data_IF_636828811697
#
_entry.id   IF_636828811697
#
_cell.length_a   1.000
_cell.length_b   1.000
_cell.length_c   1.000
_cell.angle_alpha   90.00
_cell.angle_beta   90.00
_cell.angle_gamma   90.00
#
_symmetry.space_group_name_H-M   'P 1'
#
loop_
_entity.id
_entity.type
_entity.pdbx_description
1 polymer ?
#
# COMPACT_ATOMS: atom_id res chain seq x y z
N UNK A 1 9.92 11.84 16.92
CA UNK A 1 8.53 11.92 16.74
C UNK A 1 8.38 10.27 16.97
N UNK A 2 7.08 9.80 17.60
CA UNK A 2 7.03 8.18 17.68
C UNK A 2 5.95 7.54 16.31
N UNK A 3 6.48 8.14 15.13
CA UNK A 3 6.03 7.75 13.65
C UNK A 3 6.31 5.85 13.35
N UNK A 4 5.24 5.23 13.47
CA UNK A 4 6.12 4.27 13.42
C UNK A 4 4.81 3.03 12.38
N UNK A 5 4.87 1.69 12.00
CA UNK A 5 4.34 0.62 11.13
C UNK A 5 4.58 -0.18 12.17
N UNK A 6 3.04 -0.94 12.59
CA UNK A 6 2.93 -1.69 13.55
C UNK A 6 1.96 -2.96 12.43
N UNK A 7 3.03 -3.85 12.42
CA UNK A 7 2.79 -5.41 11.85
C UNK A 7 1.75 -5.74 13.04
N UNK A 8 0.40 -6.57 12.21
CA UNK A 8 -0.82 -6.86 13.13
C UNK A 8 -0.89 -8.40 12.55
N UNK A 9 -1.51 -9.16 13.60
CA UNK A 9 -2.20 -10.68 13.15
C UNK A 9 -3.67 -10.24 13.74
N UNK A 10 -4.35 -10.27 13.11
CA UNK A 10 -6.10 -10.13 13.68
C UNK A 10 -6.63 -11.22 13.46
N UNK A 11 -7.33 -11.16 14.76
CA UNK A 11 -7.95 -12.92 15.06
C UNK A 11 -9.29 -12.05 15.10
N UNK A 12 -10.37 -12.87 14.32
CA UNK A 12 -11.75 -12.27 14.76
C UNK A 12 -12.45 -13.44 15.50
N UNK A 13 -13.49 -12.90 16.30
CA UNK A 13 -14.21 -13.78 17.60
C UNK A 13 -14.60 -14.92 16.86
N UNK A 14 -14.36 -15.86 17.32
CA UNK A 14 -14.38 -17.69 17.19
C UNK A 14 -13.66 -18.07 16.35
N UNK A 15 -12.16 -17.76 15.60
CA UNK A 15 -11.84 -17.94 15.28
C UNK A 15 -10.56 -18.60 16.03
N UNK A 16 -9.68 -20.25 15.88
CA UNK A 16 -8.49 -20.27 16.82
C UNK A 16 -7.51 -19.67 16.32
N UNK A 17 -7.46 -18.82 15.63
CA UNK A 17 -5.94 -18.32 15.02
C UNK A 17 -4.81 -18.69 13.96
N UNK A 18 -5.47 -19.95 13.96
CA UNK A 18 -4.41 -20.49 12.91
C UNK A 18 -5.07 -19.94 10.96
N UNK A 19 -4.02 -19.79 9.94
CA UNK A 19 -4.15 -19.57 8.74
C UNK A 19 -4.21 -20.83 8.23
N UNK A 20 -4.79 -20.91 7.01
CA UNK A 20 -4.88 -22.02 6.22
C UNK A 20 -3.72 -22.20 5.85
N UNK A 21 -3.09 -23.62 5.53
CA UNK A 21 -1.97 -23.93 5.39
C UNK A 21 -1.83 -25.64 4.79
N UNK A 22 -0.94 -25.67 4.28
CA UNK A 22 -0.85 -27.49 3.50
C UNK A 22 -0.71 -28.24 5.04
N UNK A 23 -0.95 -29.55 5.45
CA UNK A 23 -1.28 -30.04 6.47
C UNK A 23 0.74 -29.97 7.25
N UNK A 24 1.81 -29.92 6.94
CA UNK A 24 3.22 -29.53 6.92
C UNK A 24 3.42 -28.61 7.09
N UNK A 25 3.22 -27.74 7.21
CA UNK A 25 3.65 -26.09 7.51
C UNK A 25 2.47 -25.83 9.07
N UNK A 26 3.50 -25.34 9.56
CA UNK A 26 3.05 -24.61 11.23
C UNK A 26 2.29 -23.56 10.39
N UNK A 27 0.75 -23.50 10.64
CA UNK A 27 -0.30 -22.54 10.70
C UNK A 27 -0.61 -21.75 12.16
N UNK A 28 0.43 -22.09 13.08
CA UNK A 28 0.11 -21.40 14.42
C UNK A 28 0.02 -19.66 14.17
N UNK A 29 -0.61 -19.16 15.50
CA UNK A 29 -0.19 -17.98 15.81
C UNK A 29 1.31 -17.25 15.52
N UNK A 30 2.15 -18.05 16.08
CA UNK A 30 3.50 -17.85 16.47
C UNK A 30 4.25 -17.77 15.08
N UNK A 31 4.01 -18.84 14.20
CA UNK A 31 4.37 -19.03 12.81
C UNK A 31 3.92 -17.61 12.13
N UNK A 32 2.26 -17.54 12.14
CA UNK A 32 2.14 -16.67 11.43
C UNK A 32 2.79 -14.90 11.55
N UNK A 33 2.79 -14.80 12.95
CA UNK A 33 3.63 -13.46 13.24
C UNK A 33 4.80 -13.61 12.59
N UNK A 34 5.77 -15.10 12.76
CA UNK A 34 7.62 -14.37 12.18
C UNK A 34 7.09 -14.48 10.80
N UNK A 35 6.06 -14.74 10.08
CA UNK A 35 6.45 -14.40 9.01
C UNK A 35 5.74 -13.06 8.70
N UNK A 36 4.78 -12.42 9.06
CA UNK A 36 4.32 -11.20 8.70
C UNK A 36 5.70 -10.27 9.43
N UNK A 37 6.39 -10.15 10.42
CA UNK A 37 7.59 -9.50 10.86
C UNK A 37 9.24 -10.00 9.70
N UNK A 38 9.19 -11.29 9.44
CA UNK A 38 10.35 -11.37 8.54
C UNK A 38 9.71 -10.20 7.16
N UNK A 39 8.27 -10.43 6.62
CA UNK A 39 7.72 -9.66 5.44
C UNK A 39 7.88 -8.44 5.57
N UNK A 40 7.51 -7.89 7.13
CA UNK A 40 7.78 -6.10 7.53
C UNK A 40 9.21 -5.63 7.33
N UNK A 41 10.11 -6.68 7.52
CA UNK A 41 11.62 -6.11 7.73
C UNK A 41 12.06 -6.19 6.00
N UNK A 42 11.65 -6.86 5.21
CA UNK A 42 12.13 -6.99 3.75
C UNK A 42 11.38 -5.85 3.34
N UNK A 43 10.17 -5.88 3.44
CA UNK A 43 9.83 -4.31 2.53
C UNK A 43 10.11 -3.05 3.32
N UNK A 44 10.74 -2.71 4.70
CA UNK A 44 11.42 -1.66 5.12
C UNK A 44 12.49 -1.46 4.81
N UNK A 45 13.44 -2.75 4.47
CA UNK A 45 15.08 -2.46 3.74
C UNK A 45 14.69 -2.39 2.24
N UNK A 46 13.85 -2.81 1.53
CA UNK A 46 13.40 -2.42 0.19
C UNK A 46 13.38 -0.96 0.05
N UNK A 47 12.66 -0.46 1.03
CA UNK A 47 11.98 1.00 0.65
C UNK A 47 13.32 1.64 0.42
N UNK A 48 13.92 1.37 1.69
CA UNK A 48 15.48 2.04 2.11
C UNK A 48 16.11 2.03 0.86
N UNK A 49 16.54 1.25 0.09
CA UNK A 49 17.01 0.86 -1.28
C UNK A 49 17.04 1.08 -2.36
N UNK A 50 15.49 0.77 -2.62
CA UNK A 50 14.88 1.76 -4.07
C UNK A 50 14.63 3.23 -3.76
N UNK A 51 14.73 4.19 -2.23
CA UNK A 51 14.78 4.95 -2.37
C UNK A 51 16.30 5.34 -2.66
N UNK A 52 17.06 5.13 -2.12
CA UNK A 52 18.70 4.76 -2.46
C UNK A 52 19.04 5.27 -4.31
N UNK A 53 18.44 4.04 -4.64
CA UNK A 53 18.75 4.41 -6.28
C UNK A 53 17.91 5.07 -6.87
N UNK A 54 17.17 5.63 -6.41
CA UNK A 54 16.08 7.14 -6.56
C UNK A 54 17.21 8.59 -6.49
N UNK A 55 18.17 7.99 -5.74
CA UNK A 55 19.37 9.35 -5.33
C UNK A 55 18.84 9.95 -4.52
N UNK A 56 17.44 9.93 -3.61
CA UNK A 56 17.20 10.24 -2.17
C UNK A 56 17.46 9.91 -1.30
N UNK A 57 18.28 8.85 -1.16
CA UNK A 57 18.97 8.87 0.30
C UNK A 57 18.74 7.21 1.02
N UNK A 58 19.20 6.73 1.58
CA UNK A 58 18.47 5.34 2.47
C UNK A 58 17.28 5.72 3.21
N UNK A 59 16.58 6.36 3.21
CA UNK A 59 15.13 6.81 3.92
C UNK A 59 14.00 5.56 3.98
N UNK A 60 13.89 5.53 4.90
CA UNK A 60 12.03 4.15 5.47
C UNK A 60 11.79 4.33 6.66
N UNK A 61 10.30 4.06 6.68
CA UNK A 61 9.85 4.16 8.18
C UNK A 61 10.58 3.32 9.39
N UNK A 62 10.13 3.53 10.19
CA UNK A 62 10.46 2.75 11.92
C UNK A 62 9.03 1.85 11.73
N UNK A 63 9.72 0.37 11.90
CA UNK A 63 8.59 -0.49 12.77
C UNK A 63 8.39 -0.68 14.18
N UNK A 64 7.49 -1.10 14.68
CA UNK A 64 7.09 -0.55 16.35
C UNK A 64 8.28 -1.12 16.97
N UNK A 65 8.71 -2.07 17.50
CA UNK A 65 9.63 -2.69 17.65
C UNK A 65 10.88 -2.22 17.82
N UNK A 66 10.97 -1.18 16.71
CA UNK A 66 12.53 -0.29 16.98
C UNK A 66 12.13 0.62 17.89
N UNK A 67 11.28 1.19 18.31
CA UNK A 67 10.84 2.06 19.00
C UNK A 67 10.43 1.74 20.17
N UNK A 68 10.08 0.64 20.51
CA UNK A 68 9.61 -0.02 21.71
C UNK A 68 10.06 -1.29 22.29
N UNK A 69 11.47 -1.42 22.36
CA UNK A 69 11.91 -3.02 22.77
C UNK A 69 11.20 -3.98 23.36
N UNK A 70 10.35 -3.27 24.29
CA UNK A 70 9.51 -4.29 24.74
C UNK A 70 8.05 -5.37 24.02
N UNK A 71 8.05 -4.15 22.98
CA UNK A 71 6.89 -4.90 21.94
C UNK A 71 7.32 -5.41 21.02
N UNK A 72 6.19 -6.45 20.87
CA UNK A 72 7.22 -7.68 19.81
C UNK A 72 6.84 -7.43 18.06
N UNK A 73 7.42 -7.91 17.61
CA UNK A 73 7.60 -7.46 16.09
C UNK A 73 6.23 -7.44 15.44
N UNK A 74 5.59 -8.48 15.30
CA UNK A 74 4.11 -8.59 15.17
C UNK A 74 3.14 -8.66 16.28
N UNK A 75 2.15 -7.63 16.49
CA UNK A 75 1.13 -7.79 17.48
C UNK A 75 0.00 -9.00 17.08
N UNK A 76 -0.23 -9.40 18.35
CA UNK A 76 -1.67 -10.24 18.02
C UNK A 76 -3.07 -9.06 18.64
N UNK A 77 -3.39 -8.69 17.60
CA UNK A 77 -5.08 -8.12 17.75
C UNK A 77 -6.31 -9.02 17.40
N UNK A 78 -7.24 -9.13 18.92
CA UNK A 78 -8.15 -9.72 19.36
C UNK A 78 -9.43 -9.06 18.91
N UNK A 79 -9.94 -9.20 17.56
CA UNK A 79 -10.99 -8.61 17.52
C UNK A 79 -12.28 -9.17 17.91
N UNK A 80 -13.42 -7.92 17.78
CA UNK A 80 -14.43 -8.58 18.33
C UNK A 80 -15.74 -8.75 16.87
N UNK A 81 -15.20 -8.68 15.61
CA UNK A 81 -15.70 -9.40 14.44
C UNK A 81 -16.10 -10.63 14.54
N UNK A 82 -16.94 -11.61 14.28
CA UNK A 82 -17.66 -12.40 14.45
C UNK A 82 -16.68 -13.09 13.05
N UNK A 83 -16.37 -14.43 13.09
CA UNK A 83 -15.68 -15.06 11.97
C UNK A 83 -16.06 -15.21 11.05
N UNK A 84 -17.56 -16.06 11.15
CA UNK A 84 -18.53 -16.17 10.04
C UNK A 84 -19.02 -14.78 9.10
N UNK A 85 -19.29 -13.64 10.14
CA UNK A 85 -19.25 -12.40 9.60
C UNK A 85 -18.20 -11.73 9.08
N UNK A 86 -17.39 -12.04 9.26
CA UNK A 86 -15.92 -11.82 8.49
C UNK A 86 -15.66 -12.12 6.98
N UNK A 87 -15.99 -13.43 7.20
CA UNK A 87 -15.92 -14.55 5.91
C UNK A 87 -16.73 -13.96 4.82
N UNK A 88 -17.75 -13.30 4.93
CA UNK A 88 -19.10 -12.94 3.98
C UNK A 88 -18.82 -11.31 3.81
N UNK A 89 -17.83 -10.73 4.12
CA UNK A 89 -17.53 -9.34 4.02
C UNK A 89 -16.77 -9.40 2.62
N UNK A 90 -17.23 -8.22 2.21
CA UNK A 90 -16.07 -7.31 0.82
C UNK A 90 -14.62 -6.83 1.48
N UNK A 91 -13.85 -6.91 0.99
CA UNK A 91 -12.64 -6.13 1.35
C UNK A 91 -12.29 -4.67 1.43
N UNK A 92 -13.18 -3.75 0.99
CA UNK A 92 -13.49 -2.51 1.73
C UNK A 92 -14.62 -2.42 2.83
N UNK A 93 -15.41 -3.54 3.08
CA UNK A 93 -16.01 -3.48 4.17
C UNK A 93 -15.43 -3.97 5.75
N UNK A 94 -14.43 -4.54 5.20
CA UNK A 94 -13.50 -5.65 6.42
C UNK A 94 -12.61 -4.29 6.62
N UNK A 95 -11.81 -3.47 5.49
CA UNK A 95 -10.62 -2.53 5.85
C UNK A 95 -11.74 -1.41 6.74
N UNK A 96 -12.79 -1.00 6.74
CA UNK A 96 -13.42 0.50 7.51
C UNK A 96 -13.90 -0.57 8.16
N UNK A 97 -13.96 -1.56 8.66
CA UNK A 97 -14.53 -2.36 10.06
C UNK A 97 -13.04 -2.09 10.77
N UNK A 98 -11.79 -2.98 10.60
CA UNK A 98 -10.97 -3.23 11.24
C UNK A 98 -9.91 -1.36 11.55
N UNK A 99 -10.27 -0.96 10.39
CA UNK A 99 -9.71 0.74 10.60
C UNK A 99 -10.24 1.43 11.91
N UNK A 100 -11.35 1.15 11.92
CA UNK A 100 -12.43 1.81 12.73
C UNK A 100 -12.20 1.04 14.06
N UNK A 101 -11.98 -0.54 14.29
CA UNK A 101 -11.68 -0.86 15.61
C UNK A 101 -10.75 -0.88 16.22
N UNK A 102 -9.45 -0.73 15.36
CA UNK A 102 -7.84 -0.29 15.52
C UNK A 102 -7.71 1.20 15.72
N UNK A 103 -8.71 1.90 15.80
CA UNK A 103 -8.38 3.71 15.75
C UNK A 103 -9.10 3.32 17.73
N UNK A 104 -10.07 2.68 17.80
CA UNK A 104 -11.11 2.72 18.75
C UNK A 104 -9.81 1.89 20.05
N UNK A 105 -9.22 0.98 19.89
CA UNK A 105 -8.69 0.31 20.69
C UNK A 105 -7.67 1.31 21.67
N UNK A 106 -6.61 0.42 22.46
CA UNK A 106 -5.29 0.87 22.68
C UNK A 106 -4.32 1.14 21.99
N UNK A 107 -4.04 0.16 20.52
CA UNK A 107 -3.33 0.86 19.82
C UNK A 107 -3.85 2.10 18.81
N UNK A 108 -5.10 2.51 19.21
CA UNK A 108 -5.44 3.87 18.58
C UNK A 108 -4.36 5.05 18.85
N UNK A 109 -3.93 5.33 17.30
CA UNK A 109 -3.17 6.45 17.26
C UNK A 109 -2.67 7.64 15.89
N UNK A 110 -2.43 8.20 16.02
CA UNK A 110 -2.12 9.14 14.78
C UNK A 110 -0.87 8.84 14.48
N UNK A 111 -0.01 8.50 15.67
CA UNK A 111 1.56 8.24 14.99
C UNK A 111 1.91 6.41 14.70
N UNK A 112 0.87 5.92 14.49
CA UNK A 112 0.34 4.61 13.55
C UNK A 112 0.24 4.76 12.29
N UNK A 113 1.10 3.73 11.42
CA UNK A 113 0.13 3.17 10.63
C UNK A 113 -0.02 1.67 10.74
N UNK A 114 -0.84 1.06 10.40
CA UNK A 114 -1.10 -0.64 10.82
C UNK A 114 -0.68 -1.35 9.57
N UNK A 115 0.10 -2.36 9.54
CA UNK A 115 0.16 -3.54 8.82
C UNK A 115 -0.56 -4.96 9.02
N UNK A 116 -1.73 -5.10 8.78
CA UNK A 116 -2.68 -5.87 9.41
C UNK A 116 -2.74 -7.36 8.50
N UNK A 117 -2.65 -8.17 9.04
CA UNK A 117 -3.19 -9.33 8.83
C UNK A 117 -4.26 -10.23 8.80
N UNK A 118 -5.59 -10.38 8.28
CA UNK A 118 -6.89 -11.37 8.49
C UNK A 118 -5.95 -12.91 9.08
N UNK A 119 -6.15 -13.36 10.43
CA UNK A 119 -6.54 -15.23 10.78
C UNK A 119 -7.18 -15.69 9.50
N UNK A 120 -8.71 -15.20 9.33
CA UNK A 120 -9.64 -15.90 9.13
C UNK A 120 -9.98 -16.07 7.59
N UNK A 121 -8.87 -15.46 6.87
CA UNK A 121 -8.98 -15.81 5.47
C UNK A 121 -9.00 -17.47 4.50
N UNK A 122 -9.95 -17.90 3.58
CA UNK A 122 -9.87 -18.86 3.62
C UNK A 122 -10.14 -19.17 1.80
N UNK A 123 -9.21 -19.58 1.16
CA UNK A 123 -9.41 -20.23 -0.05
C UNK A 123 -10.62 -21.36 -0.17
N UNK A 124 -11.73 -21.42 -0.39
CA UNK A 124 -12.81 -23.23 -0.62
C UNK A 124 -12.43 -24.02 -1.04
N UNK A 125 -11.31 -23.92 -2.25
CA UNK A 125 -11.07 -24.77 -3.38
C UNK A 125 -11.98 -24.87 -4.25
N UNK A 126 -11.90 -25.17 -5.48
CA UNK A 126 -12.30 -25.29 -6.73
C UNK A 126 -12.09 -26.88 -7.16
N UNK A 127 -13.02 -27.45 -7.83
CA UNK A 127 -12.85 -28.17 -9.00
C UNK A 127 -12.66 -28.14 -10.39
N UNK A 128 -12.54 -26.53 -10.54
CA UNK A 128 -12.26 -25.93 -11.83
C UNK A 128 -11.07 -26.28 -12.45
N UNK A 129 -11.51 -27.34 -13.14
CA UNK A 129 -9.76 -27.95 -14.33
C UNK A 129 -9.66 -26.71 -14.92
N UNK A 130 -9.37 -25.49 -15.32
CA UNK A 130 -9.12 -24.45 -16.14
C UNK A 130 -8.34 -23.48 -15.35
N UNK A 131 -7.01 -22.78 -16.03
CA UNK A 131 -6.67 -21.30 -15.46
C UNK A 131 -8.16 -20.26 -15.37
N UNK A 132 -7.97 -19.72 -13.97
CA UNK A 132 -8.54 -18.84 -13.18
C UNK A 132 -8.39 -17.52 -13.32
N UNK A 133 -8.61 -16.46 -13.93
CA UNK A 133 -8.57 -15.30 -13.19
C UNK A 133 -8.13 -14.86 -11.85
N UNK A 134 -7.55 -13.92 -11.61
CA UNK A 134 -7.30 -13.52 -10.28
C UNK A 134 -8.94 -12.78 -9.53
N UNK A 135 -9.52 -12.34 -10.35
CA UNK A 135 -11.10 -11.67 -9.81
C UNK A 135 -12.19 -13.29 -9.27
N UNK A 136 -11.84 -14.15 -10.29
CA UNK A 136 -12.73 -15.66 -10.31
C UNK A 136 -11.79 -16.16 -8.66
N UNK A 137 -11.07 -16.57 -8.72
CA UNK A 137 -9.85 -16.76 -7.27
C UNK A 137 -10.60 -16.27 -6.10
N UNK A 138 -10.29 -14.85 -6.60
CA UNK A 138 -10.82 -13.55 -5.43
C UNK A 138 -12.43 -14.38 -4.65
N UNK A 139 -12.72 -14.75 -5.87
CA UNK A 139 -14.54 -15.24 -5.62
C UNK A 139 -14.69 -16.26 -4.71
N UNK A 140 -13.35 -16.91 -4.78
CA UNK A 140 -13.56 -18.21 -3.82
C UNK A 140 -12.54 -17.98 -2.19
N UNK A 141 -12.00 -16.79 -2.08
CA UNK A 141 -11.67 -16.66 -1.05
C UNK A 141 -12.11 -15.96 0.14
N UNK A 142 -12.81 -16.00 0.88
CA UNK A 142 -13.66 -15.65 2.23
C UNK A 142 -12.70 -14.93 2.67
N UNK A 143 -13.21 -13.99 3.39
CA UNK A 143 -12.28 -12.67 3.79
C UNK A 143 -11.07 -12.20 3.14
N UNK A 144 -11.12 -11.84 1.80
CA UNK A 144 -10.39 -11.50 1.48
C UNK A 144 -10.36 -10.23 1.56
N UNK A 145 -8.56 -10.09 1.93
CA UNK A 145 -7.97 -8.62 1.67
C UNK A 145 -7.07 -8.20 0.85
N UNK A 146 -6.48 -6.97 0.37
CA UNK A 146 -5.72 -6.79 -0.16
C UNK A 146 -6.01 -4.96 -0.92
N UNK A 147 -5.54 -4.07 0.99
CA UNK A 147 -6.58 -3.09 0.72
C UNK A 147 -5.46 -2.02 1.29
N UNK A 148 -4.89 -0.77 1.04
CA UNK A 148 -4.02 0.33 1.58
C UNK A 148 -4.77 1.66 1.19
N UNK A 149 -4.55 2.44 2.58
CA UNK A 149 -4.94 3.56 2.67
C UNK A 149 -5.05 4.01 4.16
N UNK A 150 -5.01 5.71 4.03
CA UNK A 150 -5.26 6.14 5.51
C UNK A 150 -3.74 5.37 6.60
N UNK A 151 -4.69 5.11 7.16
CA UNK A 151 -3.30 4.04 8.78
C UNK A 151 -3.76 2.75 8.27
N UNK A 152 -3.97 1.97 7.34
CA UNK A 152 -4.10 0.79 7.60
C UNK A 152 -3.86 0.12 5.47
N UNK A 153 -3.18 -0.73 6.19
CA UNK A 153 -2.95 -1.73 4.81
C UNK A 153 -3.49 -2.95 5.46
N UNK A 154 -4.30 -3.83 4.66
CA UNK A 154 -5.02 -4.89 5.57
C UNK A 154 -5.13 -5.60 4.32
N UNK A 155 -4.56 -7.17 4.90
CA UNK A 155 -4.38 -8.33 3.85
C UNK A 155 -5.25 -9.66 4.33
N UNK A 156 -5.39 -10.64 3.39
CA UNK A 156 -5.68 -11.76 4.06
C UNK A 156 -4.23 -12.88 4.26
N UNK A 157 -4.70 -13.52 4.89
CA UNK A 157 -3.29 -15.17 4.80
C UNK A 157 -3.58 -15.87 4.54
N UNK A 158 -4.15 -16.02 2.92
CA UNK A 158 -4.55 -17.18 2.25
C UNK A 158 -3.01 -17.67 1.84
N UNK A 159 -2.11 -16.89 1.04
CA UNK A 159 -1.02 -17.58 0.40
C UNK A 159 -0.14 -16.92 1.76
N UNK A 160 -0.15 -16.79 2.91
CA UNK A 160 0.75 -16.32 4.56
C UNK A 160 2.13 -18.24 4.38
N UNK A 161 1.23 -19.13 4.20
CA UNK A 161 2.11 -20.38 4.39
C UNK A 161 3.69 -20.31 3.04
N UNK A 162 3.12 -19.33 2.41
CA UNK A 162 4.47 -19.60 1.39
C UNK A 162 5.90 -18.49 1.94
N UNK A 163 5.27 -17.72 2.84
CA UNK A 163 6.19 -16.62 3.43
C UNK A 163 7.09 -17.28 4.60
N UNK A 164 8.26 -17.08 4.28
CA UNK A 164 9.36 -17.52 5.37
C UNK A 164 9.10 -17.07 6.56
N UNK A 165 9.58 -17.58 7.91
CA UNK A 165 9.37 -17.75 9.00
C UNK A 165 10.80 -16.85 9.57
N UNK A 166 11.94 -16.84 9.12
CA UNK A 166 13.09 -16.60 9.11
C UNK A 166 13.80 -16.06 8.07
N UNK A 167 14.86 -15.14 8.41
CA UNK A 167 15.77 -14.32 7.15
C UNK A 167 16.56 -15.36 6.40
N UNK A 168 16.49 -16.72 6.64
CA UNK A 168 17.44 -18.09 6.04
C UNK A 168 16.41 -18.20 5.01
N UNK A 169 15.34 -18.65 5.24
CA UNK A 169 14.61 -19.13 4.13
C UNK A 169 14.12 -17.69 3.56
N UNK A 170 14.71 -17.20 3.26
CA UNK A 170 13.88 -16.04 2.07
C UNK A 170 14.30 -16.50 1.14
N UNK A 171 15.41 -16.52 0.49
CA UNK A 171 15.81 -16.94 -0.37
C UNK A 171 15.46 -18.42 -1.03
N UNK A 172 15.73 -19.45 -0.40
CA UNK A 172 14.86 -20.33 -0.85
C UNK A 172 13.69 -20.72 -1.01
N UNK A 173 12.46 -19.59 -0.02
CA UNK A 173 10.75 -19.52 -0.28
C UNK A 173 11.02 -18.64 -1.71
N UNK A 174 12.09 -17.70 -2.15
CA UNK A 174 11.54 -17.03 -3.67
C UNK A 174 12.02 -18.16 -4.66
N UNK A 175 12.84 -19.15 -4.24
CA UNK A 175 13.21 -20.07 -5.38
C UNK A 175 12.17 -21.27 -5.07
N UNK A 176 11.60 -21.40 -4.49
CA UNK A 176 10.18 -22.57 -4.32
C UNK A 176 8.93 -22.42 -5.92
N UNK A 177 9.60 -24.12 -6.44
CA UNK A 177 9.13 -23.88 -7.82
C UNK A 177 8.45 -25.02 -7.75
N UNK A 178 7.86 -25.46 -6.62
CA UNK A 178 6.55 -25.93 -6.15
C UNK A 178 5.17 -26.14 -6.76
N UNK A 179 4.51 -26.36 -7.31
CA UNK A 179 3.27 -26.12 -7.97
C UNK A 179 2.13 -25.88 -6.90
N UNK A 180 1.57 -24.76 -7.09
CA UNK A 180 0.47 -24.40 -6.04
C UNK A 180 -0.85 -25.49 -6.09
N UNK A 181 -1.26 -26.22 -5.11
CA UNK A 181 -2.30 -26.99 -5.23
C UNK A 181 -3.79 -25.97 -5.53
N UNK A 182 -3.98 -25.57 -6.88
CA UNK A 182 -4.84 -24.46 -7.37
C UNK A 182 -6.34 -25.02 -6.82
N UNK A 183 -6.64 -26.50 -6.41
CA UNK A 183 -7.76 -26.78 -5.96
C UNK A 183 -7.86 -26.57 -4.46
N UNK A 184 -6.97 -26.67 -3.90
CA UNK A 184 -7.15 -26.58 -1.81
C UNK A 184 -6.59 -25.13 -1.85
N UNK A 185 -5.36 -24.64 -2.44
CA UNK A 185 -4.99 -23.28 -2.27
C UNK A 185 -4.87 -21.92 -3.14
N UNK A 186 -5.12 -20.93 -2.23
CA UNK A 186 -4.95 -19.83 -2.95
C UNK A 186 -4.01 -19.61 -4.39
N UNK A 187 -4.01 -19.68 -5.61
CA UNK A 187 -2.79 -19.12 -6.38
C UNK A 187 -2.87 -17.56 -7.07
N UNK A 188 -2.02 -16.86 -5.68
CA UNK A 188 -2.04 -15.55 -6.23
C UNK A 188 -0.51 -15.24 -6.65
N UNK A 189 0.26 -15.99 -7.43
CA UNK A 189 1.19 -16.03 -7.94
C UNK A 189 1.50 -14.75 -9.25
N UNK A 190 1.02 -14.25 -9.48
CA UNK A 190 0.76 -13.54 -10.83
C UNK A 190 1.19 -14.46 -11.93
N UNK A 191 0.13 -15.67 -12.05
CA UNK A 191 -0.25 -16.57 -12.79
C UNK A 191 1.35 -17.21 -13.06
N UNK A 192 2.00 -17.65 -12.39
CA UNK A 192 3.56 -18.36 -11.99
C UNK A 192 3.01 -19.58 -11.34
N UNK A 193 1.77 -20.11 -10.52
CA UNK A 193 2.15 -21.23 -10.27
C UNK A 193 2.58 -21.55 -9.07
N UNK A 194 3.29 -21.10 -8.58
CA UNK A 194 4.32 -21.63 -7.92
C UNK A 194 4.46 -21.17 -6.40
N UNK A 195 4.65 -21.66 -5.24
CA UNK A 195 5.11 -21.32 -4.05
C UNK A 195 5.49 -19.95 -3.93
N UNK A 196 7.28 -20.28 -4.41
CA UNK A 196 7.94 -18.81 -4.79
C UNK A 196 7.02 -18.01 -5.42
N UNK A 197 6.63 -18.21 -6.45
CA UNK A 197 5.29 -16.52 -7.35
C UNK A 197 4.43 -16.02 -6.05
N UNK A 198 3.80 -17.15 -5.76
CA UNK A 198 2.93 -16.59 -4.16
C UNK A 198 3.64 -15.75 -3.39
N UNK A 199 4.56 -16.08 -3.00
CA UNK A 199 5.35 -15.49 -2.26
C UNK A 199 6.17 -13.97 -2.74
N UNK A 200 6.45 -14.23 -3.94
CA UNK A 200 6.87 -12.49 -4.50
C UNK A 200 5.51 -12.08 -4.46
N UNK A 201 4.55 -12.04 -5.34
CA UNK A 201 3.30 -11.45 -5.54
C UNK A 201 2.65 -11.07 -4.78
N UNK A 202 2.59 -11.59 -3.57
CA UNK A 202 1.57 -11.64 -2.00
C UNK A 202 2.53 -10.34 -1.56
N UNK A 203 4.15 -10.90 -0.97
CA UNK A 203 4.61 -9.81 -0.17
C UNK A 203 4.94 -8.10 -1.13
N UNK A 204 4.94 -8.22 -2.75
CA UNK A 204 4.84 -7.02 -3.52
C UNK A 204 3.45 -6.28 -3.47
N UNK A 205 2.59 -6.76 -3.37
CA UNK A 205 0.91 -6.32 -3.21
C UNK A 205 1.18 -5.78 -1.63
N UNK A 206 1.66 -6.14 -0.31
CA UNK A 206 2.27 -5.66 1.12
C UNK A 206 2.79 -4.77 0.78
N UNK A 207 3.67 -4.51 -0.16
CA UNK A 207 4.85 -3.22 -0.49
C UNK A 207 4.31 -2.31 -1.26
N UNK A 208 3.02 -2.42 -2.36
CA UNK A 208 2.00 -1.68 -2.64
C UNK A 208 1.18 -0.86 -1.97
N UNK A 209 0.50 -2.00 -1.40
CA UNK A 209 -0.67 -1.17 -0.45
C UNK A 209 -0.62 -0.21 0.73
N UNK A 210 1.00 -0.69 1.47
CA UNK A 210 1.64 0.01 2.11
C UNK A 210 1.84 1.54 1.82
N UNK A 211 2.25 1.66 0.79
CA UNK A 211 2.64 2.78 -0.15
C UNK A 211 1.64 3.56 -0.30
N UNK A 212 0.29 3.02 -0.22
CA UNK A 212 -0.84 4.07 -0.29
C UNK A 212 -0.88 4.32 1.30
N UNK A 213 -0.95 4.10 2.02
CA UNK A 213 -0.64 4.73 3.92
C UNK A 213 0.34 6.05 3.87
N UNK A 214 1.23 5.57 2.69
CA UNK A 214 2.06 6.73 3.10
C UNK A 214 1.72 8.07 1.64
N UNK A 215 0.47 7.99 1.52
CA UNK A 215 0.23 8.77 0.56
C UNK A 215 0.41 8.64 -0.77
N UNK A 216 0.99 7.84 -1.47
CA UNK A 216 1.47 7.12 -2.74
C UNK A 216 -0.29 7.35 -3.35
N UNK A 217 -0.03 7.43 -4.84
CA UNK A 217 -1.06 7.39 -5.82
C UNK A 217 -0.54 5.99 -6.42
N UNK A 218 -1.70 5.22 -7.25
CA UNK A 218 -0.68 4.97 -8.66
C UNK A 218 -0.62 5.24 -9.45
N UNK A 219 0.81 4.53 -10.17
CA UNK A 219 1.39 5.24 -11.45
C UNK A 219 1.10 3.82 -12.48
N UNK A 220 1.91 4.30 -13.92
CA UNK A 220 1.76 3.68 -14.67
C UNK A 220 2.46 2.74 -14.67
N UNK A 221 3.58 2.56 -14.30
CA UNK A 221 4.81 1.90 -13.96
C UNK A 221 5.32 1.61 -12.48
N UNK A 222 6.74 0.60 -12.61
CA UNK A 222 7.28 0.87 -11.03
C UNK A 222 6.44 -0.03 -9.58
N UNK A 223 6.55 0.25 -8.18
CA UNK A 223 6.11 -0.69 -7.45
C UNK A 223 4.41 0.33 -7.49
N UNK A 224 4.26 1.38 -7.37
CA UNK A 224 2.34 1.70 -7.36
C UNK A 224 1.95 1.56 -8.62
N UNK A 225 2.65 1.16 -10.14
CA UNK A 225 2.07 -0.04 -10.94
C UNK A 225 2.17 -1.23 -10.81
N UNK A 226 1.90 -2.06 -11.69
CA UNK A 226 1.94 -3.44 -12.08
C UNK A 226 3.80 -4.43 -11.76
N UNK A 227 4.55 -3.04 -11.22
CA UNK A 227 6.27 -3.94 -10.67
C UNK A 227 6.15 -4.91 -9.28
N UNK A 228 5.13 -4.54 -8.71
CA UNK A 228 5.58 -5.27 -7.66
C UNK A 228 5.23 -6.83 -7.77
N UNK A 229 4.70 -7.26 -8.59
CA UNK A 229 4.60 -8.32 -8.93
C UNK A 229 6.01 -9.53 -8.80
N UNK A 230 7.05 -9.08 -9.22
CA UNK A 230 8.05 -9.59 -9.46
C UNK A 230 9.05 -9.08 -8.39
N UNK A 231 8.96 -9.03 -7.10
CA UNK A 231 9.44 -8.36 -5.75
C UNK A 231 11.06 -9.52 -6.02
N UNK A 232 10.61 -10.55 -5.87
CA UNK A 232 11.78 -11.91 -6.00
C UNK A 232 13.23 -10.94 -6.66
N UNK A 233 12.98 -10.77 -8.15
CA UNK A 233 14.19 -9.90 -8.64
C UNK A 233 15.23 -9.03 -7.85
N UNK A 234 14.55 -8.59 -7.03
CA UNK A 234 15.53 -7.70 -6.42
C UNK A 234 16.39 -8.51 -5.60
N UNK A 235 15.75 -9.60 -4.68
CA UNK A 235 16.65 -10.19 -3.84
C UNK A 235 17.25 -11.97 -4.42
N UNK A 236 16.92 -12.31 -5.77
CA UNK A 236 17.95 -13.53 -7.16
C UNK A 236 18.73 -12.72 -7.66
N UNK A 237 20.11 -11.99 -7.05
CA UNK A 237 21.22 -11.64 -7.74
C UNK A 237 21.78 -13.17 -8.03
N UNK A 238 21.58 -13.05 -9.71
CA UNK A 238 22.42 -14.55 -9.63
C UNK A 238 22.07 -14.72 -12.12
N UNK A 239 22.80 -15.23 -12.84
CA UNK A 239 22.49 -15.50 -13.80
C UNK A 239 21.48 -16.12 -14.78
N UNK A 240 20.41 -15.81 -13.96
CA UNK A 240 19.20 -16.66 -14.11
C UNK A 240 18.29 -16.66 -15.20
N UNK A 241 18.69 -14.90 -15.57
CA UNK A 241 18.23 -14.20 -17.05
C UNK A 241 18.42 -15.30 -18.10
N UNK A 242 19.08 -15.89 -18.26
CA UNK A 242 19.63 -17.09 -19.22
C UNK A 242 18.82 -18.02 -19.71
N UNK A 243 18.46 -18.58 -18.43
CA UNK A 243 17.53 -20.16 -18.54
C UNK A 243 15.80 -20.45 -18.56
N UNK A 244 15.82 -19.29 -17.36
CA UNK A 244 14.03 -19.51 -18.10
C UNK A 244 13.84 -18.70 -19.47
N UNK A 245 14.45 -18.29 -20.31
CA UNK A 245 13.98 -17.75 -21.62
C UNK A 245 14.31 -18.91 -22.64
N UNK A 246 14.75 -19.94 -22.20
CA UNK A 246 15.38 -20.52 -23.41
C UNK A 246 14.68 -21.95 -23.73
N UNK A 247 13.85 -22.58 -22.40
CA UNK A 247 13.78 -23.87 -22.32
C UNK A 247 11.81 -24.23 -22.78
N UNK A 248 11.40 -22.46 -22.36
CA UNK A 248 10.21 -22.48 -22.59
C UNK A 248 9.10 -22.36 -23.83
N UNK A 249 10.28 -21.89 -24.83
CA UNK A 249 9.83 -21.38 -26.44
C UNK A 249 10.20 -22.89 -27.41
N UNK A 250 10.24 -24.13 -27.06
CA UNK A 250 11.17 -24.71 -27.64
C UNK A 250 9.78 -26.09 -28.02
N UNK A 251 8.86 -26.09 -27.12
CA UNK A 251 7.43 -27.05 -26.95
C UNK A 251 6.19 -26.29 -27.31
N UNK A 252 6.05 -25.02 -27.81
CA UNK A 252 4.76 -25.01 -28.34
C UNK A 252 4.50 -24.05 -29.53
N UNK A 253 3.95 -25.32 -30.65
CA UNK A 253 4.24 -25.12 -32.21
C UNK A 253 2.38 -24.80 -32.19
N UNK A 254 1.95 -23.61 -31.73
CA UNK A 254 0.79 -23.12 -31.58
C UNK A 254 0.21 -21.57 -31.30
N UNK A 255 -0.44 -21.56 -32.73
CA UNK A 255 -0.45 -19.30 -32.88
C UNK A 255 -0.40 -18.78 -31.98
N UNK A 256 0.41 -17.27 -31.69
CA UNK A 256 0.54 -16.42 -30.83
C UNK A 256 -0.82 -16.11 -29.71
N UNK A 257 -0.55 -16.93 -28.99
CA UNK A 257 -2.08 -16.43 -28.03
C UNK A 257 -1.68 -14.32 -27.88
N UNK A 258 -2.79 -13.85 -28.40
CA UNK A 258 -2.56 -12.01 -28.16
C UNK A 258 -3.23 -12.11 -26.47
N UNK A 259 -1.89 -11.84 -25.87
CA UNK A 259 -2.31 -11.74 -24.80
C UNK A 259 -2.98 -10.70 -24.21
N UNK A 260 -4.41 -10.60 -24.07
CA UNK A 260 -5.37 -9.91 -23.18
C UNK A 260 -4.12 -9.34 -22.32
N UNK A 261 -4.27 -8.04 -22.50
CA UNK A 261 -3.58 -6.90 -20.75
C UNK A 261 -4.97 -7.04 -19.93
N UNK A 262 -5.43 -8.28 -19.47
CA UNK A 262 -6.75 -8.43 -18.01
C UNK A 262 -5.92 -7.43 -17.03
N UNK A 263 -6.38 -5.60 -17.64
CA UNK A 263 -5.90 -4.89 -16.70
C UNK A 263 -7.16 -5.42 -15.43
N UNK A 264 -6.32 -6.23 -14.45
CA UNK A 264 -6.42 -6.50 -12.74
C UNK A 264 -6.52 -5.25 -12.57
N UNK A 265 -7.94 -4.44 -12.22
CA UNK A 265 -7.84 -3.40 -11.15
C UNK A 265 -8.23 -4.42 -9.79
N UNK A 266 -6.64 -4.52 -9.14
CA UNK A 266 -6.76 -4.51 -8.07
C UNK A 266 -7.02 -2.91 -7.20
N UNK A 267 -7.92 -2.36 -6.92
CA UNK A 267 -7.72 -1.18 -6.23
C UNK A 267 -8.67 -0.49 -6.49
N UNK A 268 -9.65 -0.55 -5.57
CA UNK A 268 -10.41 0.70 -5.19
C UNK A 268 -9.79 1.36 -3.86
N UNK A 269 -8.91 1.98 -4.12
CA UNK A 269 -8.29 3.01 -2.84
C UNK A 269 -9.65 3.59 -2.05
N UNK A 270 -9.91 3.01 -1.23
CA UNK A 270 -10.99 3.58 -0.29
C UNK A 270 -10.16 4.89 0.69
N UNK A 271 -10.09 6.00 0.13
CA UNK A 271 -9.06 7.18 0.94
C UNK A 271 -9.99 7.37 2.33
N UNK A 272 -10.17 6.89 3.39
CA UNK A 272 -10.57 7.76 4.30
C UNK A 272 -10.24 8.53 5.10
N UNK A 273 -10.39 10.06 4.68
CA UNK A 273 -10.02 11.00 4.97
C UNK A 273 -10.16 11.24 6.51
N UNK A 274 -9.24 10.82 7.52
CA UNK A 274 -9.42 10.65 9.00
C UNK A 274 -8.48 11.66 9.31
N UNK A 275 -7.23 12.29 8.02
CA UNK A 275 -6.86 13.81 8.79
C UNK A 275 -7.51 14.92 8.51
N UNK A 276 -8.90 15.11 9.13
CA UNK A 276 -9.15 16.57 9.47
C UNK A 276 -7.63 17.47 9.58
N UNK A 277 -7.02 18.51 8.84
CA UNK A 277 -6.04 19.33 9.14
C UNK A 277 -5.90 19.75 10.92
N UNK A 278 -5.27 19.53 11.46
CA UNK A 278 -4.95 19.65 12.87
C UNK A 278 -5.11 21.11 12.90
N UNK A 279 -6.05 21.98 13.47
CA UNK A 279 -6.40 23.30 13.58
C UNK A 279 -5.46 23.36 14.61
N UNK A 280 -4.28 24.55 14.40
CA UNK A 280 -3.55 24.87 15.14
C UNK A 280 -4.41 25.54 16.23
N UNK A 281 -4.66 25.18 17.38
CA UNK A 281 -5.16 25.77 18.42
C UNK A 281 -4.29 26.84 18.65
N UNK A 282 -4.54 28.22 18.46
CA UNK A 282 -3.46 29.38 18.78
C UNK A 282 -3.43 28.93 20.36
N UNK A 283 -2.22 30.04 20.95
CA UNK A 283 -1.57 29.59 22.30
C UNK A 283 -3.06 30.24 23.12
N UNK A 284 -3.48 29.20 23.78
CA UNK A 284 -4.09 29.76 24.77
C UNK A 284 -3.84 29.81 26.35
N UNK A 285 -3.97 30.87 27.19
CA UNK A 285 -3.21 31.19 28.08
C UNK A 285 -4.10 29.92 29.25
N UNK A 286 -2.86 29.87 30.25
CA UNK A 286 -3.08 29.17 31.53
C UNK A 286 -4.33 28.99 31.86
N UNK A 287 -5.38 28.13 31.71
CA UNK A 287 -6.48 28.16 32.91
C UNK A 287 -6.95 26.84 33.28
N UNK A 288 -6.72 26.50 34.20
CA UNK A 288 -7.55 25.25 35.39
C UNK A 288 -7.76 24.03 34.52
N UNK A 289 -6.97 23.17 34.94
CA UNK A 289 -7.84 21.63 35.24
C UNK A 289 -9.09 21.63 35.05
N UNK A 290 -10.10 20.99 34.30
CA UNK A 290 -11.59 21.27 34.08
C UNK A 290 -11.59 19.70 33.31
N UNK A 291 -12.69 18.84 34.26
CA UNK A 291 -12.97 17.51 33.56
C UNK A 291 -12.65 17.15 32.20
N UNK A 292 -12.27 15.92 31.69
CA UNK A 292 -12.36 15.54 30.58
C UNK A 292 -13.95 14.76 30.72
N UNK A 293 -14.64 15.75 30.17
CA UNK A 293 -16.13 14.37 29.89
C UNK A 293 -15.67 14.04 28.96
N UNK A 294 -16.19 12.75 29.10
CA UNK A 294 -16.42 11.83 28.01
C UNK A 294 -17.14 11.31 27.34
N UNK A 295 -16.54 11.73 25.82
CA UNK A 295 -17.59 11.86 24.54
C UNK A 295 -18.07 10.58 24.19
N UNK A 296 -19.61 10.35 24.25
CA UNK A 296 -20.26 8.97 24.62
C UNK A 296 -20.01 8.29 23.37
N UNK A 297 -20.18 6.96 22.91
CA UNK A 297 -20.08 6.53 21.85
C UNK A 297 -20.88 7.01 20.82
N UNK A 298 -21.98 7.29 21.16
CA UNK A 298 -22.82 7.91 20.03
C UNK A 298 -22.39 9.24 19.16
N UNK A 299 -21.77 9.92 19.37
CA UNK A 299 -21.31 11.18 19.02
C UNK A 299 -20.16 11.07 18.04
N UNK A 300 -19.22 9.60 18.36
CA UNK A 300 -18.29 9.42 17.15
C UNK A 300 -19.06 8.88 15.72
N UNK A 301 -20.43 8.36 16.02
CA UNK A 301 -21.17 7.33 14.83
C UNK A 301 -21.90 8.26 14.44
N UNK A 302 -22.36 9.97 14.56
CA UNK A 302 -22.70 10.65 13.77
C UNK A 302 -22.22 11.25 12.81
N UNK A 303 -20.91 11.58 13.10
CA UNK A 303 -19.95 12.20 12.27
C UNK A 303 -19.13 10.77 11.06
N UNK A 304 -19.32 10.28 10.81
CA UNK A 304 -19.12 9.54 9.76
C UNK A 304 -20.19 9.80 8.73
N UNK A 305 -19.23 10.23 7.50
CA UNK A 305 -19.53 10.68 6.18
C UNK A 305 -20.50 9.59 5.31
N UNK A 306 -21.37 9.78 4.59
CA UNK A 306 -22.44 8.80 4.19
C UNK A 306 -21.33 8.19 2.92
N UNK A 307 -20.82 6.54 2.79
CA UNK A 307 -19.97 6.37 2.00
C UNK A 307 -21.02 5.67 1.26
N UNK A 308 -21.66 6.17 -0.17
CA UNK A 308 -22.33 5.91 -1.20
C UNK A 308 -21.39 4.47 -1.88
N UNK A 309 -21.90 3.81 -1.79
CA UNK A 309 -20.91 2.83 -2.66
C UNK A 309 -20.76 3.12 -4.61
N UNK A 310 -19.91 3.25 -4.40
CA UNK A 310 -19.60 3.23 -6.13
C UNK A 310 -19.51 2.32 -6.81
N UNK A 311 -20.69 2.07 -8.06
CA UNK A 311 -21.32 1.10 -9.01
C UNK A 311 -19.68 0.93 -9.79
N UNK A 312 -19.29 0.08 -10.00
CA UNK A 312 -18.39 -0.42 -11.19
C UNK A 312 -18.94 -0.09 -12.18
N UNK A 313 -17.67 1.02 -13.34
CA UNK A 313 -18.23 0.73 -14.90
C UNK A 313 -17.84 -0.55 -15.28
N UNK A 314 -18.11 -0.94 -16.37
CA UNK A 314 -18.09 -1.81 -16.95
C UNK A 314 -17.04 -0.90 -18.15
N UNK A 315 -16.13 -2.33 -18.49
CA UNK A 315 -15.30 -2.45 -19.94
C UNK A 315 -15.23 -1.72 -20.82
N UNK A 316 -14.52 -0.20 -20.78
CA UNK A 316 -14.36 0.77 -22.17
C UNK A 316 -12.74 0.65 -22.21
N UNK A 317 -11.87 -0.34 -22.71
CA UNK A 317 -10.51 0.24 -22.89
C UNK A 317 -10.52 -0.08 -24.57
N UNK A 318 -10.43 0.49 -25.61
CA UNK A 318 -10.00 0.30 -26.84
C UNK A 318 -9.51 1.58 -27.49
N UNK A 319 -8.33 2.23 -28.00
CA UNK A 319 -7.55 2.74 -28.33
C UNK A 319 -7.35 4.60 -27.84
N UNK A 320 -6.07 4.16 -27.37
CA UNK A 320 -5.28 5.13 -27.17
C UNK A 320 -3.79 5.39 -27.42
N UNK A 321 -3.71 5.04 -28.94
CA UNK A 321 -2.01 5.28 -29.14
C UNK A 321 -2.32 6.00 -29.61
N UNK A 322 -1.28 6.77 -29.33
CA UNK A 322 -0.20 8.13 -30.49
C UNK A 322 -0.66 9.55 -29.73
N UNK A 323 0.26 10.35 -28.82
CA UNK A 323 0.60 11.58 -28.87
C UNK A 323 1.16 11.79 -27.99
N UNK A 324 2.08 11.75 -27.49
CA UNK A 324 3.22 12.23 -26.56
C UNK A 324 4.72 12.84 -27.41
N UNK A 325 4.56 14.27 -27.24
CA UNK A 325 5.87 14.83 -27.80
C UNK A 325 6.91 14.72 -26.89
N UNK A 326 8.53 14.14 -27.54
CA UNK A 326 8.95 14.31 -26.69
C UNK A 326 9.41 15.73 -25.80
N UNK A 327 9.93 15.52 -24.47
CA UNK A 327 10.73 16.35 -23.94
C UNK A 327 11.81 15.40 -23.26
N UNK A 328 13.14 15.24 -23.76
CA UNK A 328 14.10 14.48 -23.99
C UNK A 328 15.08 15.48 -22.34
N UNK A 329 14.91 15.06 -21.75
CA UNK A 329 16.04 14.95 -20.24
C UNK A 329 16.80 13.88 -20.07
N UNK A 330 18.05 13.43 -20.15
CA UNK A 330 18.69 12.66 -19.65
C UNK A 330 18.24 12.30 -18.18
N UNK A 331 17.76 11.14 -18.05
CA UNK A 331 17.96 10.70 -16.72
C UNK A 331 18.08 9.30 -17.14
N UNK A 332 19.89 9.05 -16.25
CA UNK A 332 20.64 7.76 -16.70
C UNK A 332 20.00 6.68 -16.35
N UNK A 333 19.34 6.00 -17.42
CA UNK A 333 18.46 4.82 -17.02
C UNK A 333 19.47 3.42 -16.61
N UNK A 334 19.09 3.53 -15.14
CA UNK A 334 19.98 2.51 -14.56
C UNK A 334 19.08 1.48 -14.57
N UNK A 335 19.70 0.31 -15.63
CA UNK A 335 19.41 -1.09 -15.85
C UNK A 335 17.77 -0.96 -15.97
N UNK A 336 17.71 -0.96 -17.64
CA UNK A 336 16.86 -0.92 -18.58
C UNK A 336 15.45 -2.06 -18.50
N UNK A 337 15.23 -2.86 -17.41
CA UNK A 337 14.26 -4.11 -17.57
C UNK A 337 14.39 -4.69 -15.57
N UNK A 338 14.29 -3.75 -14.70
CA UNK A 338 14.16 -4.08 -13.52
C UNK A 338 12.68 -3.34 -13.19
N UNK A 339 11.61 -4.05 -13.00
CA UNK A 339 9.71 -3.41 -12.61
C UNK A 339 9.78 -2.87 -11.29
N UNK A 340 10.79 -3.08 -10.42
CA UNK A 340 10.84 -3.15 -8.91
C UNK A 340 11.29 -1.80 -8.86
N UNK A 341 10.90 -0.99 -9.37
CA UNK A 341 11.33 1.06 -8.64
C UNK A 341 10.35 1.57 -8.29
N UNK A 342 10.76 2.52 -7.60
CA UNK A 342 9.77 3.88 -7.23
C UNK A 342 10.13 4.86 -8.57
N UNK A 343 8.47 5.28 -9.46
CA UNK A 343 8.89 6.25 -10.11
C UNK A 343 9.07 7.66 -9.27
N UNK A 344 9.64 8.48 -9.88
CA UNK A 344 10.50 9.88 -9.44
C UNK A 344 9.59 10.57 -8.52
N UNK A 345 8.17 10.67 -8.77
CA UNK A 345 6.86 11.50 -8.23
C UNK A 345 6.55 10.28 -6.69
N UNK A 346 6.78 9.34 -6.83
CA UNK A 346 6.72 8.79 -5.68
C UNK A 346 7.91 8.60 -4.88
N UNK A 347 8.99 8.50 -5.74
CA UNK A 347 10.56 8.77 -4.44
C UNK A 347 10.51 10.15 -3.69
N UNK A 348 10.21 11.32 -4.71
CA UNK A 348 9.97 12.48 -3.93
C UNK A 348 9.11 12.69 -3.22
N UNK A 349 8.07 12.37 -3.21
CA UNK A 349 6.93 12.38 -1.93
C UNK A 349 7.72 11.54 -0.57
N UNK A 350 7.97 10.27 -0.95
CA UNK A 350 8.31 9.50 -0.12
C UNK A 350 9.83 10.34 0.94
N UNK A 351 10.71 10.87 -0.03
CA UNK A 351 11.80 11.91 0.50
C UNK A 351 11.78 13.02 1.69
N UNK A 352 10.45 13.61 1.19
CA UNK A 352 10.19 14.61 2.38
C UNK A 352 9.04 13.80 3.32
N UNK A 353 8.42 12.76 3.09
CA UNK A 353 7.20 12.37 3.63
C UNK A 353 7.71 12.53 5.15
N UNK A 354 6.67 12.88 6.15
CA UNK A 354 7.35 12.63 7.51
C UNK A 354 7.49 11.45 8.42
N UNK A 355 6.83 10.49 7.44
CA UNK A 355 7.37 8.59 8.27
C UNK A 355 8.31 8.45 7.92
N UNK A 356 9.20 8.90 7.17
CA UNK A 356 10.80 8.54 6.14
C UNK A 356 11.67 9.68 7.12
N UNK A 357 10.79 10.89 7.47
CA UNK A 357 11.98 11.77 7.98
C UNK A 357 11.96 12.08 9.79
N UNK A 358 12.06 11.32 10.51
CA UNK A 358 11.92 11.70 12.14
C UNK A 358 13.03 12.75 12.78
N UNK A 359 13.99 12.65 11.98
CA UNK A 359 14.92 13.76 12.40
C UNK A 359 14.52 15.20 12.57
N UNK A 360 13.48 15.88 11.49
CA UNK A 360 13.03 17.08 11.62
C UNK A 360 12.33 17.56 12.29
N UNK A 361 11.52 16.84 12.92
CA UNK A 361 10.26 17.06 14.32
C UNK A 361 11.11 18.08 15.48
N UNK A 362 11.88 17.86 15.80
CA UNK A 362 12.40 18.99 16.99
C UNK A 362 13.01 20.32 16.75
N UNK A 363 12.90 20.74 15.60
CA UNK A 363 13.57 22.34 15.57
C UNK A 363 12.22 22.82 14.56
N UNK A 364 11.73 22.36 13.75
CA UNK A 364 10.49 23.27 13.15
C UNK A 364 9.06 23.51 14.03
N UNK A 365 8.98 23.27 15.30
CA UNK A 365 7.96 23.10 15.37
C UNK A 365 7.44 24.71 16.18
N UNK A 366 8.30 26.00 15.79
CA UNK A 366 7.93 27.69 16.08
C UNK A 366 7.49 28.08 14.74
N UNK A 367 7.76 27.99 13.58
CA UNK A 367 6.81 28.06 12.32
C UNK A 367 4.93 28.11 12.10
N UNK A 368 4.27 29.08 11.96
CA UNK A 368 3.07 28.64 11.85
C UNK A 368 2.80 27.84 10.44
N UNK A 369 2.21 26.71 10.24
CA UNK A 369 2.19 26.09 9.17
C UNK A 369 1.05 26.45 8.61
N UNK A 370 1.19 26.33 7.58
CA UNK A 370 -0.16 26.83 6.32
C UNK A 370 0.23 25.91 5.33
N UNK A 371 -0.62 25.07 4.72
CA UNK A 371 -0.64 24.67 3.28
C UNK A 371 -2.10 24.69 2.67
N UNK A 372 -2.12 25.23 1.95
CA UNK A 372 -3.46 25.43 1.33
C UNK A 372 -3.75 25.63 0.13
N UNK A 373 -4.96 24.99 -0.77
CA UNK A 373 -5.20 25.13 -2.44
C UNK A 373 -6.63 26.01 -2.14
N UNK A 374 -6.58 27.43 -3.06
CA UNK A 374 -7.67 28.06 -3.30
C UNK A 374 -8.14 27.15 -4.97
N UNK A 375 -8.91 26.90 -4.74
CA UNK A 375 -9.71 25.99 -6.06
C UNK A 375 -9.98 27.32 -6.97
N UNK A 376 -10.82 28.44 -6.47
CA UNK A 376 -10.93 29.43 -7.48
C UNK A 376 -9.54 30.20 -8.11
N UNK A 377 -8.77 30.03 -7.92
CA UNK A 377 -6.87 30.55 -8.37
C UNK A 377 -6.49 29.73 -8.65
N UNK A 378 -6.59 28.03 -8.53
CA UNK A 378 -6.01 27.20 -8.72
C UNK A 378 -4.58 27.69 -8.22
N UNK A 379 -4.24 27.94 -7.19
CA UNK A 379 -3.66 28.25 -6.18
C UNK A 379 -3.09 27.89 -4.92
N UNK A 380 -2.07 27.06 -5.06
CA UNK A 380 -1.24 26.20 -3.70
C UNK A 380 -0.17 27.25 -3.17
N UNK A 381 -0.54 27.27 -1.74
CA UNK A 381 0.64 28.04 -1.11
C UNK A 381 0.47 27.42 0.04
N UNK A 382 2.13 27.85 0.25
CA UNK A 382 3.05 26.67 1.69
C UNK A 382 3.73 27.85 2.06
N UNK A 383 3.97 27.61 3.62
CA UNK A 383 4.98 28.89 4.28
C UNK A 383 6.58 27.92 4.37
N UNK A 384 6.11 26.29 4.26
CA UNK A 384 7.59 25.80 4.76
C UNK A 384 7.93 25.54 2.83
N UNK A 385 7.11 25.59 2.17
CA UNK A 385 7.42 25.16 0.69
C UNK A 385 7.14 24.41 0.22
N UNK A 386 6.64 24.05 -1.45
CA UNK A 386 6.01 23.11 -1.83
C UNK A 386 7.18 22.24 -2.38
N UNK A 387 7.22 20.85 -2.17
CA UNK A 387 8.07 19.66 -2.50
C UNK A 387 7.93 18.76 -3.63
N UNK A 388 5.84 18.91 -3.94
CA UNK A 388 5.52 17.81 -4.58
C UNK A 388 3.99 18.20 -4.83
N UNK A 389 3.28 18.38 -5.83
CA UNK A 389 2.08 18.60 -6.26
C UNK A 389 1.42 17.31 -7.44
N UNK A 390 0.86 16.84 -7.25
CA UNK A 390 -0.15 15.46 -8.16
C UNK A 390 -0.97 16.05 -8.24
N UNK A 391 -1.59 15.86 -9.88
CA UNK A 391 -2.52 15.60 -10.02
C UNK A 391 -2.96 14.19 -10.32
N UNK A 392 -4.16 13.51 -9.63
CA UNK A 392 -4.93 12.48 -9.41
C UNK A 392 -6.23 12.14 -9.89
N UNK A 393 -6.53 11.36 -10.70
CA UNK A 393 -7.81 10.67 -10.92
C UNK A 393 -8.71 10.46 -10.24
N UNK A 394 -9.49 10.72 -9.03
CA UNK A 394 -10.38 10.42 -8.04
C UNK A 394 -11.05 8.98 -8.32
N UNK A 395 -11.16 9.04 -9.51
CA UNK A 395 -12.29 7.35 -9.26
C UNK A 395 -11.03 6.31 -9.09
N UNK A 396 -9.72 5.98 -9.93
CA UNK A 396 -8.90 5.09 -9.50
C UNK A 396 -7.67 5.60 -8.79
N UNK A 397 -6.95 6.75 -8.71
CA UNK A 397 -5.97 7.28 -7.52
C UNK A 397 -4.62 7.32 -8.46
N UNK A 398 -4.80 7.10 -9.68
CA UNK A 398 -3.76 7.64 -11.15
C UNK A 398 -3.36 8.64 -10.90
N UNK A 399 -1.97 8.76 -10.77
CA UNK A 399 -1.74 9.80 -11.15
C UNK A 399 -1.05 10.70 -12.40
N UNK A 400 -1.89 11.14 -12.76
CA UNK A 400 -1.69 11.72 -14.58
C UNK A 400 -0.85 12.50 -15.00
N UNK A 401 -0.58 13.87 -13.70
CA UNK A 401 0.48 14.89 -13.97
C UNK A 401 1.16 15.07 -12.12
N UNK A 402 2.51 15.39 -12.48
CA UNK A 402 3.29 15.54 -10.98
C UNK A 402 4.54 17.06 -11.44
N UNK A 403 4.23 17.82 -10.44
CA UNK A 403 5.60 19.19 -10.16
C UNK A 403 6.43 18.84 -9.06
N UNK A 404 7.46 18.80 -9.46
CA UNK A 404 8.35 18.43 -8.62
C UNK A 404 9.41 19.72 -8.37
N UNK A 405 9.77 20.06 -6.81
CA UNK A 405 10.54 21.05 -6.33
C UNK A 405 11.85 21.13 -5.29
N UNK A 406 12.39 19.87 -5.97
CA UNK A 406 13.92 19.25 -5.71
C UNK A 406 14.83 19.70 -5.00
N UNK A 407 14.61 21.31 -5.14
CA UNK A 407 15.73 22.58 -5.28
C UNK A 407 16.17 22.63 -4.24
N UNK A 408 17.38 23.33 -3.61
CA UNK A 408 17.77 23.72 -2.27
C UNK A 408 16.14 24.84 -1.64
N UNK A 409 15.88 25.60 -2.06
CA UNK A 409 14.66 26.67 -1.84
C UNK A 409 13.37 25.68 -2.62
N UNK A 410 12.73 25.91 -1.92
CA UNK A 410 11.57 25.08 -2.31
C UNK A 410 10.03 26.25 -2.94
N UNK A 411 9.24 25.99 -3.70
CA UNK A 411 8.58 26.75 -4.26
C UNK A 411 7.51 27.11 -2.56
N UNK A 412 7.45 28.37 -2.59
CA UNK A 412 5.97 28.68 -1.55
C UNK A 412 4.91 28.94 -2.45
N UNK A 413 4.64 29.13 -3.88
CA UNK A 413 3.32 29.08 -4.43
C UNK A 413 3.61 28.63 -5.23
N UNK A 414 2.26 27.96 -5.93
CA UNK A 414 2.51 27.25 -7.09
C UNK A 414 0.71 27.06 -7.60
N UNK A 415 0.98 27.56 -8.89
CA UNK A 415 -0.40 27.61 -9.99
C UNK A 415 -0.55 26.44 -10.96
N UNK A 416 -1.92 25.52 -10.37
CA UNK A 416 -1.69 24.57 -11.15
C UNK A 416 -2.18 25.02 -12.72
N UNK A 417 -1.78 24.17 -13.40
CA UNK A 417 -1.90 24.34 -14.74
C UNK A 417 -3.24 23.85 -15.39
N UNK A 418 -4.22 24.53 -16.01
CA UNK A 418 -5.36 24.51 -16.57
C UNK A 418 -5.10 23.63 -17.81
N UNK A 419 -4.31 22.72 -17.95
CA UNK A 419 -3.79 21.58 -19.07
C UNK A 419 -4.78 20.87 -18.56
N UNK A 420 -5.78 20.46 -17.61
CA UNK A 420 -6.79 19.42 -18.02
C UNK A 420 -8.14 20.02 -17.99
N UNK A 421 -8.27 19.72 -19.02
CA UNK A 421 -9.94 20.02 -19.88
C UNK A 421 -10.62 18.46 -19.93
N UNK A 422 -10.88 17.79 -18.91
CA UNK A 422 -11.48 16.66 -18.02
C UNK A 422 -13.04 17.01 -18.76
N UNK A 423 -13.33 16.03 -19.86
CA UNK A 423 -14.70 16.10 -20.52
C UNK A 423 -14.60 15.00 -19.09
N UNK A 424 -15.69 15.53 -17.99
CA UNK A 424 -16.03 14.23 -16.81
C UNK A 424 -15.52 14.06 -15.87
N UNK A 425 -14.19 13.97 -15.50
CA UNK A 425 -13.31 13.84 -14.36
C UNK A 425 -13.16 14.51 -13.53
N UNK A 426 -13.78 14.10 -12.06
CA UNK A 426 -13.19 14.20 -10.60
C UNK A 426 -11.88 13.83 -10.55
N UNK A 427 -10.86 15.35 -10.16
CA UNK A 427 -9.55 15.21 -10.02
C UNK A 427 -9.37 15.79 -8.34
N UNK A 428 -7.85 14.55 -8.06
CA UNK A 428 -7.81 14.71 -6.22
C UNK A 428 -6.66 15.82 -6.95
N UNK A 429 -6.10 17.19 -6.01
CA UNK A 429 -4.61 17.49 -6.01
C UNK A 429 -4.16 17.61 -4.74
N UNK A 430 -2.96 16.57 -5.06
CA UNK A 430 -2.03 16.03 -3.69
C UNK A 430 -0.60 17.14 -3.46
N UNK A 431 -0.36 17.78 -2.34
CA UNK A 431 0.72 18.62 -2.22
C UNK A 431 1.43 18.01 -1.03
N UNK A 432 2.44 18.09 -1.42
CA UNK A 432 3.47 17.94 -0.06
C UNK A 432 4.22 18.95 0.11
N UNK A 433 4.79 19.25 1.19
CA UNK A 433 5.45 20.77 1.62
C UNK A 433 6.67 20.14 2.05
N UNK A 434 8.08 20.83 1.80
CA UNK A 434 9.19 20.53 3.10
C UNK A 434 9.04 20.36 4.50
N UNK A 435 7.89 19.92 5.12
CA UNK A 435 7.94 19.62 6.60
C UNK A 435 7.32 18.17 6.69
N UNK A 436 6.72 17.45 5.16
CA UNK A 436 6.38 16.50 4.85
C UNK A 436 4.65 16.60 5.27
N UNK A 437 3.98 17.93 5.59
CA UNK A 437 2.75 17.78 5.54
C UNK A 437 1.78 17.69 4.05
N UNK A 438 1.00 16.60 4.25
CA UNK A 438 -0.01 16.33 2.68
C UNK A 438 -0.97 17.11 3.03
N UNK A 439 -1.19 18.05 1.83
CA UNK A 439 -2.68 17.81 1.66
C UNK A 439 -3.67 17.26 0.46
N UNK A 440 -4.64 16.89 0.67
CA UNK A 440 -5.25 16.68 -0.32
C UNK A 440 -6.80 16.96 -0.63
N UNK A 441 -7.05 17.39 -1.87
CA UNK A 441 -8.32 18.19 -1.98
C UNK A 441 -8.55 17.48 -3.34
N UNK A 442 -10.11 17.40 -3.29
CA UNK A 442 -10.93 17.12 -4.38
C UNK A 442 -11.21 18.57 -5.20
#
# INVERSE_FOLDING_TARGET
TNLRVTPLYIICQGHDGCFQSPPDVDSSIDSACSRIAVGAKLIQSLTAEKLFECGVGRKTFQLEHEITLKKPECIVFKSNLNVNKARKMRQADLWSHFGRELMLSDLGSNERKFLGFISCTRFKGTDIDKPMTHDEIVSFTEAYAALGGGGLALFGTACLYTWPTTVKDIIPKFLDSTPVNNRRFMDDSGYRGTLGGCFATTLGSVFHELGHTFDLGHTKDGIMGRGFDNIDRVFLVGDRRSSLTKDNMNNYNGKPVQHSTVSLQRNISVTMNVAEPLRVLGPRSKTTLGNFASLSKSDIIRRSPNITPIQRPSSVYSNISNRMSDSKKNVNRINGNDPIYWTRNCAVLLSYHRWFNNEYGRERQAITRYLKFDKNKMLIISTAGIRIVEVRDESNGMVLDSYEFTNPLPEKRFLVPFTFSPKSKVLTIVVEDDLGNVLKQT
#
